data_IF_696796370063
#
_entry.id   IF_696796370063
#
_cell.length_a   1.000
_cell.length_b   1.000
_cell.length_c   1.000
_cell.angle_alpha   90.00
_cell.angle_beta   90.00
_cell.angle_gamma   90.00
#
_symmetry.space_group_name_H-M   'P 1'
#
loop_
_entity.id
_entity.type
_entity.pdbx_description
1 polymer ?
#
# COMPACT_ATOMS: atom_id res chain seq x y z
N UNK A 1 -10.41 24.49 7.23
CA UNK A 1 -8.99 23.41 7.44
C UNK A 1 -10.19 22.20 6.71
N UNK A 2 -8.93 21.62 5.89
CA UNK A 2 -10.28 20.49 4.86
C UNK A 2 -9.44 19.21 5.51
N UNK A 3 -10.99 18.46 5.73
CA UNK A 3 -11.02 16.87 6.18
C UNK A 3 -9.98 16.32 5.53
N UNK A 4 -9.08 16.27 5.20
CA UNK A 4 -8.15 15.37 4.50
C UNK A 4 -9.50 13.44 4.23
N UNK A 5 -10.02 13.59 3.52
CA UNK A 5 -10.68 12.32 3.88
C UNK A 5 -9.95 10.87 3.76
N UNK A 6 -9.15 10.67 4.89
CA UNK A 6 -8.18 9.66 4.63
C UNK A 6 -9.19 8.15 4.47
N UNK A 7 -9.39 7.43 3.69
CA UNK A 7 -9.99 5.77 3.92
C UNK A 7 -11.64 6.50 3.21
N UNK A 8 -11.74 7.09 1.90
CA UNK A 8 -12.98 7.72 1.43
C UNK A 8 -14.18 6.43 1.72
N UNK A 9 -13.61 5.20 1.02
CA UNK A 9 -14.65 4.18 1.00
C UNK A 9 -15.08 3.31 2.02
N UNK A 10 -14.11 3.10 2.88
CA UNK A 10 -14.13 2.28 3.64
C UNK A 10 -14.48 2.77 5.13
N UNK A 11 -14.68 3.79 5.92
CA UNK A 11 -15.47 4.53 6.70
C UNK A 11 -17.16 4.65 6.29
N UNK A 12 -17.69 4.73 5.18
CA UNK A 12 -18.91 4.76 4.65
C UNK A 12 -19.40 3.54 4.13
N UNK A 13 -18.80 2.45 4.22
CA UNK A 13 -18.80 0.70 4.49
C UNK A 13 -19.11 0.21 5.54
N UNK A 14 -18.18 0.18 6.31
CA UNK A 14 -18.33 -0.65 7.46
C UNK A 14 -18.38 0.73 8.64
N UNK A 15 -18.20 1.85 8.56
CA UNK A 15 -18.41 3.06 9.75
C UNK A 15 -16.78 3.13 10.18
N UNK A 16 -16.55 4.34 11.30
CA UNK A 16 -15.34 4.74 11.68
C UNK A 16 -14.35 3.59 12.54
N UNK A 17 -15.27 3.32 13.49
CA UNK A 17 -14.17 2.20 14.19
C UNK A 17 -14.08 0.69 13.77
N UNK A 18 -14.97 0.04 12.86
CA UNK A 18 -15.04 -1.02 12.25
C UNK A 18 -13.63 -0.73 11.36
N UNK A 19 -13.63 0.27 10.73
CA UNK A 19 -12.74 0.72 9.78
C UNK A 19 -11.06 0.79 10.51
N UNK A 20 -10.99 1.48 11.58
CA UNK A 20 -10.27 1.48 12.77
C UNK A 20 -9.17 0.26 13.21
N UNK A 21 -10.56 -0.69 13.76
CA UNK A 21 -10.29 -2.11 13.74
C UNK A 21 -9.66 -2.72 12.40
N UNK A 22 -10.05 -2.80 11.37
CA UNK A 22 -9.53 -3.49 10.22
C UNK A 22 -8.18 -2.99 9.67
N UNK A 23 -7.77 -1.66 10.11
CA UNK A 23 -6.92 -0.97 9.77
C UNK A 23 -5.66 -1.80 10.75
N UNK A 24 -5.93 -1.59 12.06
CA UNK A 24 -5.01 -2.17 13.01
C UNK A 24 -4.92 -3.37 12.64
N UNK A 25 -5.63 -4.19 12.28
CA UNK A 25 -5.11 -6.01 11.89
C UNK A 25 -3.89 -5.56 10.63
N UNK A 26 -4.63 -5.25 9.13
CA UNK A 26 -3.96 -5.11 7.82
C UNK A 26 -2.61 -4.08 8.21
N UNK A 27 -2.23 -3.49 9.35
CA UNK A 27 -1.13 -2.70 9.09
C UNK A 27 -0.14 -3.99 9.31
N UNK A 28 0.39 -4.53 10.07
CA UNK A 28 1.45 -5.50 10.05
C UNK A 28 1.60 -6.41 8.49
N UNK A 29 0.43 -6.82 8.31
CA UNK A 29 0.54 -7.61 6.90
C UNK A 29 1.36 -6.59 5.79
N UNK A 30 0.43 -4.77 5.71
CA UNK A 30 1.27 -4.23 4.52
C UNK A 30 2.57 -3.49 4.94
N UNK A 31 3.12 -3.70 6.41
CA UNK A 31 4.17 -4.07 6.79
C UNK A 31 5.30 -4.92 5.89
N UNK A 32 4.62 -6.61 6.12
CA UNK A 32 5.23 -7.62 5.57
C UNK A 32 5.33 -7.01 4.57
N UNK A 33 4.39 -7.13 3.36
CA UNK A 33 3.92 -6.45 2.03
C UNK A 33 5.27 -5.56 1.68
N UNK A 34 5.42 -4.54 2.09
CA UNK A 34 6.24 -3.91 1.95
C UNK A 34 8.55 -3.66 2.07
N UNK A 35 8.16 -4.75 2.91
CA UNK A 35 9.54 -5.46 3.30
C UNK A 35 9.81 -6.69 2.20
N UNK A 36 8.73 -7.63 2.04
CA UNK A 36 8.67 -8.27 1.09
C UNK A 36 9.04 -7.71 -0.63
N UNK A 37 8.13 -7.19 -1.09
CA UNK A 37 8.68 -5.90 -2.00
C UNK A 37 10.02 -5.56 -2.31
N UNK A 38 10.18 -4.99 -1.40
CA UNK A 38 11.69 -4.19 -1.52
C UNK A 38 12.59 -5.29 -1.91
N UNK A 39 12.78 -6.24 -0.72
CA UNK A 39 13.81 -7.32 -0.89
C UNK A 39 13.63 -7.73 -2.25
N UNK A 40 12.29 -8.55 -2.64
CA UNK A 40 12.44 -8.88 -3.96
C UNK A 40 12.68 -7.70 -5.25
N UNK A 41 12.35 -6.97 -5.19
CA UNK A 41 12.52 -5.75 -5.89
C UNK A 41 14.26 -5.65 -6.21
N UNK A 42 14.82 -5.57 -5.20
CA UNK A 42 16.43 -5.37 -4.95
C UNK A 42 17.11 -6.37 -5.44
N UNK A 43 16.80 -7.65 -5.14
CA UNK A 43 17.10 -8.66 -5.75
C UNK A 43 16.89 -9.11 -7.63
N UNK A 44 16.19 -8.77 -7.51
CA UNK A 44 15.84 -8.45 -8.76
C UNK A 44 14.75 -9.67 -9.32
N UNK A 45 13.91 -10.31 -8.17
CA UNK A 45 13.32 -11.91 -7.72
C UNK A 45 11.88 -11.16 -8.44
N UNK A 46 11.91 -10.83 -10.05
CA UNK A 46 10.53 -10.57 -10.46
C UNK A 46 9.34 -11.45 -10.35
N UNK A 47 9.50 -12.80 -10.37
CA UNK A 47 8.21 -13.62 -10.06
C UNK A 47 7.64 -13.50 -8.19
N UNK A 48 8.91 -13.36 -7.03
CA UNK A 48 8.34 -13.20 -5.89
C UNK A 48 7.61 -11.50 -5.95
N UNK A 49 7.89 -10.79 -6.31
CA UNK A 49 7.40 -9.56 -6.17
C UNK A 49 6.59 -9.29 -7.49
N UNK A 50 6.26 -10.76 -8.06
CA UNK A 50 4.71 -10.46 -8.75
C UNK A 50 3.91 -11.21 -7.74
N UNK A 51 4.12 -11.89 -7.45
CA UNK A 51 3.05 -13.11 -6.31
C UNK A 51 2.85 -12.14 -4.71
N UNK A 52 3.74 -10.96 -4.35
CA UNK A 52 3.34 -10.42 -3.81
C UNK A 52 2.75 -9.01 -3.85
N UNK A 53 2.90 -8.45 -5.53
CA UNK A 53 2.20 -7.39 -5.47
C UNK A 53 0.66 -7.55 -6.29
N UNK A 54 0.59 -9.32 -6.04
CA UNK A 54 -0.96 -9.45 -6.79
C UNK A 54 -1.65 -9.72 -5.43
N UNK A 55 -1.19 -10.46 -4.59
CA UNK A 55 -2.07 -10.57 -3.11
C UNK A 55 -2.12 -9.09 -2.58
N UNK A 56 -1.58 -8.55 -2.27
CA UNK A 56 -1.49 -6.96 -2.18
C UNK A 56 -2.43 -5.80 -3.04
N UNK A 57 -2.47 -6.59 -4.64
CA UNK A 57 -3.82 -5.49 -5.21
C UNK A 57 -5.27 -6.36 -4.79
N UNK A 58 -5.30 -6.94 -4.30
CA UNK A 58 -6.77 -7.44 -3.29
C UNK A 58 -7.12 -6.40 -2.36
N UNK A 59 -5.81 -5.89 -1.71
CA UNK A 59 -6.43 -4.84 -0.65
C UNK A 59 -6.06 -3.43 -0.49
N UNK A 60 -5.14 -3.19 -1.57
CA UNK A 60 -4.56 -1.69 -2.53
C UNK A 60 -5.54 -1.08 -2.66
N UNK A 61 -6.95 -0.92 -3.43
CA UNK A 61 -8.08 -0.28 -3.01
C UNK A 61 -8.28 0.07 -1.99
N UNK A 62 -8.64 -0.46 -0.78
CA UNK A 62 -8.90 0.14 0.30
C UNK A 62 -7.88 1.01 1.08
N UNK A 63 -6.56 1.46 0.50
CA UNK A 63 -6.09 2.34 1.15
C UNK A 63 -6.19 3.81 0.25
N UNK A 64 -7.04 3.68 -0.48
CA UNK A 64 -7.25 4.77 -1.40
C UNK A 64 -5.89 5.31 -2.08
N UNK A 65 -4.79 4.77 -3.02
CA UNK A 65 -3.72 4.81 -3.24
C UNK A 65 -3.98 4.30 -4.25
N UNK A 66 -4.28 5.12 -5.55
CA UNK A 66 -4.02 5.18 -7.08
C UNK A 66 -2.55 4.85 -7.43
N UNK A 67 -1.49 5.61 -6.84
CA UNK A 67 -0.15 5.48 -7.10
C UNK A 67 0.61 3.71 -6.04
N UNK A 68 -0.40 3.03 -5.67
CA UNK A 68 0.31 1.97 -5.14
C UNK A 68 -0.17 1.03 -6.28
N UNK A 69 -1.77 1.63 -6.40
CA UNK A 69 -2.20 0.34 -7.14
C UNK A 69 -1.50 0.58 -8.90
N UNK A 70 -0.90 1.27 -9.26
CA UNK A 70 -0.33 1.38 -10.90
C UNK A 70 1.09 0.70 -10.77
N UNK A 71 1.87 1.15 -9.22
CA UNK A 71 3.37 0.56 -8.93
C UNK A 71 2.92 -1.22 -8.87
N UNK A 72 1.69 -1.79 -8.53
CA UNK A 72 1.19 -2.91 -8.17
C UNK A 72 1.09 -3.24 -9.82
N UNK A 73 0.38 -2.81 -10.55
CA UNK A 73 0.23 -3.17 -12.05
C UNK A 73 1.56 -3.47 -12.90
N UNK A 74 2.54 -2.42 -12.63
CA UNK A 74 3.45 -2.50 -13.55
C UNK A 74 4.76 -3.97 -12.90
N UNK A 75 4.43 -3.72 -11.70
CA UNK A 75 5.09 -5.29 -10.85
C UNK A 75 4.62 -6.40 -11.41
N UNK A 76 3.27 -6.58 -11.22
CA UNK A 76 2.57 -8.06 -11.74
C UNK A 76 2.77 -8.08 -13.03
N UNK A 77 2.68 -6.93 -14.16
CA UNK A 77 3.04 -7.19 -15.42
C UNK A 77 4.83 -7.33 -16.17
N UNK A 78 5.44 -7.45 -14.93
CA UNK A 78 6.68 -7.57 -15.28
C UNK A 78 7.44 -6.45 -15.99
N UNK A 79 6.92 -4.77 -16.21
CA UNK A 79 7.06 -3.91 -16.85
C UNK A 79 8.85 -3.99 -16.23
N UNK A 80 10.03 -4.45 -17.20
CA UNK A 80 10.98 -4.19 -16.93
C UNK A 80 11.19 -2.60 -17.24
N UNK A 81 10.78 -1.99 -17.91
CA UNK A 81 10.98 -0.59 -18.61
C UNK A 81 10.71 0.28 -17.17
N UNK A 82 9.35 0.00 -16.34
CA UNK A 82 9.12 0.61 -15.35
C UNK A 82 9.62 0.27 -14.07
N UNK A 83 10.11 -1.33 -14.05
CA UNK A 83 10.80 -1.92 -12.32
C UNK A 83 12.36 -1.36 -12.61
N UNK A 84 13.27 -1.38 -13.60
CA UNK A 84 14.42 -0.86 -13.59
C UNK A 84 14.90 0.89 -13.70
N UNK A 85 13.54 1.27 -13.42
CA UNK A 85 13.69 3.25 -13.31
C UNK A 85 14.72 3.13 -11.93
N UNK A 86 15.70 3.68 -11.76
CA UNK A 86 16.17 4.27 -11.04
C UNK A 86 15.45 4.91 -9.43
N UNK A 87 14.45 5.51 -9.57
CA UNK A 87 13.07 6.00 -8.90
C UNK A 87 12.15 5.20 -8.74
N UNK A 88 12.05 3.73 -9.33
CA UNK A 88 10.45 3.03 -9.27
C UNK A 88 10.52 2.86 -7.75
N UNK A 89 11.87 1.66 -6.89
CA UNK A 89 11.51 1.56 -5.65
C UNK A 89 11.54 2.62 -4.50
N UNK A 90 12.16 3.45 -4.77
CA UNK A 90 12.40 4.81 -3.43
C UNK A 90 10.88 5.22 -3.49
N UNK A 91 10.37 5.25 -4.64
CA UNK A 91 8.54 5.90 -4.80
C UNK A 91 7.71 4.83 -4.41
N UNK A 92 7.99 3.72 -4.64
CA UNK A 92 7.50 2.71 -3.93
C UNK A 92 7.24 2.69 -2.43
N UNK A 93 8.51 2.65 -2.15
CA UNK A 93 8.71 2.89 -0.67
C UNK A 93 8.14 3.54 0.24
N UNK A 94 7.92 5.35 -0.16
CA UNK A 94 7.65 6.23 0.11
C UNK A 94 6.01 6.31 -0.09
N UNK A 95 5.58 5.87 -1.18
CA UNK A 95 3.85 5.39 -1.16
C UNK A 95 3.53 4.67 0.25
N UNK A 96 4.31 3.34 0.63
CA UNK A 96 4.04 2.79 1.50
C UNK A 96 3.93 3.47 2.66
N UNK A 97 5.09 3.87 2.97
CA UNK A 97 5.52 4.72 4.18
C UNK A 97 4.00 6.00 4.57
N UNK A 98 3.57 7.00 3.17
CA UNK A 98 2.03 7.78 3.13
C UNK A 98 1.46 6.96 3.37
N UNK A 99 1.39 5.45 3.26
CA UNK A 99 -0.08 4.85 3.71
C UNK A 99 -0.78 4.58 4.94
N UNK A 100 1.21 4.20 5.27
CA UNK A 100 1.04 3.49 7.21
C UNK A 100 0.84 4.80 7.55
N UNK A 101 0.99 6.08 7.48
CA UNK A 101 1.31 7.49 8.08
C UNK A 101 -0.19 7.79 7.90
N UNK A 102 -0.83 7.58 6.87
CA UNK A 102 -2.10 7.79 6.95
C UNK A 102 -3.40 6.62 8.11
N UNK A 103 -2.83 5.54 8.13
CA UNK A 103 -2.80 4.48 8.73
C UNK A 103 -3.24 4.63 10.40
N UNK A 104 -1.96 5.19 11.04
CA UNK A 104 -1.61 5.47 11.76
C UNK A 104 -2.43 7.02 12.43
N UNK A 105 -2.55 8.32 11.59
CA UNK A 105 -3.51 9.16 11.63
C UNK A 105 -4.72 9.04 11.69
N UNK A 106 -5.58 7.80 11.10
CA UNK A 106 -6.47 7.80 10.97
C UNK A 106 -6.88 6.91 12.30
N UNK A 107 -6.47 6.14 12.68
CA UNK A 107 -5.97 5.09 14.20
C UNK A 107 -6.02 5.97 15.29
N UNK A 108 -5.21 7.03 14.84
CA UNK A 108 -5.28 8.24 16.19
C UNK A 108 -6.26 9.42 16.50
N UNK A 109 -6.86 9.04 15.34
CA UNK A 109 -7.92 10.59 15.37
C UNK A 109 -9.29 10.01 16.27
N UNK A 110 -8.73 10.11 17.69
CA UNK A 110 -9.59 9.45 18.83
C UNK A 110 -9.22 10.28 19.80
N UNK A 111 -8.48 11.45 20.02
CA UNK A 111 -8.44 12.46 20.81
C UNK A 111 -9.18 13.87 20.57
#
# INVERSE_FOLDING_TARGET
MSSSTLFTTLPKILGKEATQRLLKVAQPELQQYQQGLSNSLQQQDWQTAAALAHKLSATAHLYDSASLQAALDDINAQNLAALQHPAFIPTLMQTFQQIQANIRLFISDNN
#
